data_IF_843848349953
#
_entry.id   IF_843848349953
#
_cell.length_a   1.000
_cell.length_b   1.000
_cell.length_c   1.000
_cell.angle_alpha   90.00
_cell.angle_beta   90.00
_cell.angle_gamma   90.00
#
_symmetry.space_group_name_H-M   'P 1'
#
loop_
_entity.id
_entity.type
_entity.pdbx_description
1 polymer ?
#
# COMPACT_ATOMS: atom_id res chain seq x y z
N UNK A 1 0.63 12.13 -13.61
CA UNK A 1 1.70 12.67 -12.40
C UNK A 1 2.61 11.58 -11.98
N UNK A 2 3.86 11.31 -12.52
CA UNK A 2 4.42 9.49 -12.71
C UNK A 2 5.80 9.27 -12.90
N UNK A 3 6.32 10.05 -11.98
CA UNK A 3 8.15 10.09 -12.29
C UNK A 3 8.91 9.87 -10.33
N UNK A 4 8.15 9.79 -9.25
CA UNK A 4 8.53 10.33 -8.20
C UNK A 4 9.13 8.15 -7.81
N UNK A 5 10.14 8.02 -7.47
CA UNK A 5 10.14 7.19 -7.13
C UNK A 5 11.12 7.28 -5.36
N UNK A 6 9.87 6.68 -4.49
CA UNK A 6 10.79 6.74 -3.40
C UNK A 6 12.06 6.29 -2.98
N UNK A 7 13.12 6.46 -2.31
CA UNK A 7 14.78 5.92 -2.11
C UNK A 7 14.90 5.07 -1.40
N UNK A 8 13.29 3.76 -1.52
CA UNK A 8 13.36 2.94 -0.65
C UNK A 8 15.02 1.57 -1.57
N UNK A 9 15.01 0.67 -0.23
CA UNK A 9 16.19 -0.32 -0.38
C UNK A 9 15.22 -1.44 -0.36
N UNK A 10 14.14 -2.15 -0.61
CA UNK A 10 13.53 -3.06 -0.52
C UNK A 10 12.01 -2.97 -1.33
N UNK A 11 11.49 -2.88 -0.25
CA UNK A 11 9.97 -2.38 -0.68
C UNK A 11 9.63 -1.54 -1.40
N UNK A 12 8.46 -1.54 -2.77
CA UNK A 12 8.75 -0.64 -3.43
C UNK A 12 9.94 0.02 -4.41
N UNK A 13 10.89 -1.05 -4.30
CA UNK A 13 12.00 -0.56 -5.10
C UNK A 13 12.15 -0.61 -6.30
N UNK A 14 10.95 -1.78 -6.89
CA UNK A 14 10.31 -1.83 -8.17
C UNK A 14 9.13 -1.60 -8.10
N UNK A 15 8.18 -0.75 -9.30
CA UNK A 15 6.78 0.10 -8.91
C UNK A 15 6.44 -0.40 -10.58
N UNK A 16 5.31 -0.86 -10.72
CA UNK A 16 4.23 -0.27 -11.57
C UNK A 16 3.57 0.80 -11.47
N UNK A 17 3.41 1.36 -12.17
CA UNK A 17 1.97 2.54 -11.95
C UNK A 17 1.12 2.28 -12.73
N UNK A 18 -0.41 2.40 -12.84
CA UNK A 18 -1.11 2.16 -13.91
C UNK A 18 -2.20 4.12 -13.62
N UNK A 19 -2.44 4.36 -14.62
CA UNK A 19 -3.45 5.36 -14.46
C UNK A 19 -4.83 4.69 -13.88
N UNK A 20 -5.21 3.80 -14.27
CA UNK A 20 -6.65 3.34 -13.64
C UNK A 20 -6.64 1.39 -13.28
N UNK A 21 -6.89 0.89 -12.67
CA UNK A 21 -7.23 -0.44 -12.00
C UNK A 21 -8.89 -1.22 -11.64
N UNK A 22 -9.04 -2.36 -12.08
CA UNK A 22 -9.75 -2.58 -10.65
C UNK A 22 -9.21 -2.39 -9.44
N UNK A 23 -8.29 -3.24 -8.82
CA UNK A 23 -8.26 -2.98 -7.86
C UNK A 23 -6.98 -3.44 -8.15
N UNK A 24 -5.65 -2.73 -7.23
CA UNK A 24 -4.13 -3.22 -7.37
C UNK A 24 -3.62 -4.47 -6.68
N UNK A 25 -4.23 -4.30 -5.81
CA UNK A 25 -4.27 -5.83 -5.13
C UNK A 25 -4.67 -7.32 -6.05
N UNK A 26 -6.33 -6.97 -7.10
CA UNK A 26 -6.31 -8.03 -7.51
C UNK A 26 -5.68 -8.00 -9.01
N UNK A 27 -4.99 -6.67 -9.39
CA UNK A 27 -4.10 -6.69 -10.59
C UNK A 27 -2.87 -7.61 -9.94
N UNK A 28 -2.37 -6.97 -8.85
CA UNK A 28 -0.66 -7.97 -8.35
C UNK A 28 -0.84 -9.19 -8.12
N UNK A 29 -1.94 -9.61 -7.70
CA UNK A 29 -1.77 -10.89 -7.35
C UNK A 29 -2.42 -11.83 -8.88
N UNK A 30 -2.61 -11.17 -9.88
CA UNK A 30 -2.86 -12.11 -11.39
C UNK A 30 -1.43 -12.02 -11.80
N UNK A 31 -0.96 -10.83 -11.69
CA UNK A 31 0.76 -10.34 -12.30
C UNK A 31 1.62 -11.49 -11.35
N UNK A 32 1.43 -11.77 -10.59
CA UNK A 32 2.17 -12.86 -9.13
C UNK A 32 2.25 -13.51 -9.73
N UNK A 33 1.23 -14.44 -10.25
CA UNK A 33 0.83 -15.63 -10.73
C UNK A 33 1.61 -16.23 -12.09
N UNK A 34 1.77 -14.93 -13.32
CA UNK A 34 1.79 -15.18 -14.55
C UNK A 34 3.46 -15.27 -14.45
N UNK A 35 4.19 -13.79 -13.75
CA UNK A 35 5.11 -13.60 -14.09
C UNK A 35 6.26 -14.00 -12.59
N UNK A 36 7.74 -14.16 -12.50
CA UNK A 36 8.69 -13.83 -11.87
C UNK A 36 8.95 -12.45 -11.30
N UNK A 37 8.28 -11.80 -10.41
CA UNK A 37 8.36 -10.47 -9.80
C UNK A 37 8.93 -10.56 -8.79
N UNK A 38 10.04 -9.81 -8.22
CA UNK A 38 10.90 -9.51 -7.03
C UNK A 38 10.33 -9.31 -5.92
N UNK A 39 10.73 -9.81 -4.94
CA UNK A 39 9.88 -9.31 -3.42
C UNK A 39 10.15 -7.78 -3.03
N UNK A 40 8.65 -7.29 -2.60
CA UNK A 40 8.93 -6.14 -2.28
C UNK A 40 8.15 -4.68 -3.68
N UNK A 41 8.31 -5.94 -4.63
CA UNK A 41 7.17 -5.25 -6.48
C UNK A 41 6.14 -4.56 -5.61
N UNK A 42 5.72 -3.22 -6.35
CA UNK A 42 4.27 -2.53 -5.68
C UNK A 42 3.64 -2.23 -7.01
N UNK A 43 2.56 -2.25 -7.16
CA UNK A 43 1.54 -1.68 -7.98
C UNK A 43 0.65 -0.58 -6.98
N UNK A 44 0.89 0.41 -8.12
CA UNK A 44 0.55 2.02 -7.99
C UNK A 44 -0.90 2.31 -8.94
N UNK A 45 -2.10 2.21 -8.57
CA UNK A 45 -3.20 3.17 -9.28
C UNK A 45 -3.21 4.36 -8.83
N UNK A 46 -3.71 5.50 -10.16
CA UNK A 46 -4.06 6.72 -9.86
C UNK A 46 -5.69 6.81 -9.36
N UNK A 47 -6.06 5.35 -9.58
CA UNK A 47 -7.89 5.24 -9.63
C UNK A 47 -8.11 3.81 -9.30
N UNK A 48 -8.52 3.10 -8.39
CA UNK A 48 -9.34 2.08 -8.57
C UNK A 48 -11.10 2.16 -8.58
N UNK A 49 -11.31 1.02 -10.16
CA UNK A 49 -12.55 1.10 -10.26
C UNK A 49 -13.50 0.07 -9.35
N UNK A 50 -13.06 -0.79 -9.02
CA UNK A 50 -13.30 -2.14 -8.17
C UNK A 50 -12.58 -2.85 -6.35
N UNK A 51 -12.34 -1.25 -5.94
CA UNK A 51 -11.49 -1.13 -4.61
C UNK A 51 -12.12 -2.28 -4.07
N UNK A 52 -11.76 -2.77 -3.22
CA UNK A 52 -11.70 -3.87 -2.42
C UNK A 52 -11.34 -3.69 -1.07
N UNK A 53 -12.68 -3.62 0.48
CA UNK A 53 -12.08 -3.25 1.77
C UNK A 53 -12.27 -5.00 2.47
N UNK A 54 -12.03 -4.82 3.62
CA UNK A 54 -12.43 -6.16 4.09
C UNK A 54 -13.97 -6.55 4.53
N UNK A 55 -13.83 -7.74 4.63
CA UNK A 55 -15.62 -8.38 4.63
C UNK A 55 -16.74 -7.90 3.57
N UNK A 56 -16.38 -7.78 2.48
CA UNK A 56 -16.60 -7.58 1.09
C UNK A 56 -17.31 -6.20 0.74
N UNK A 57 -16.56 -4.79 1.96
CA UNK A 57 -16.68 -3.70 1.79
C UNK A 57 -15.92 -3.52 0.26
N UNK A 58 -16.43 -2.04 -0.19
CA UNK A 58 -16.03 -1.18 -1.47
C UNK A 58 -15.22 -0.03 -0.70
N UNK A 59 -13.66 -0.45 -1.50
CA UNK A 59 -12.99 0.69 -0.92
C UNK A 59 -12.81 1.67 -2.23
N UNK A 60 -13.89 2.64 -2.02
CA UNK A 60 -13.96 4.30 -2.97
C UNK A 60 -12.71 4.85 -3.03
N UNK A 61 -12.31 5.62 -4.32
CA UNK A 61 -11.30 6.71 -4.29
C UNK A 61 -11.46 7.51 -5.43
N UNK A 62 -11.61 8.73 -5.00
CA UNK A 62 -11.66 9.50 -6.41
C UNK A 62 -10.57 9.66 -7.00
N UNK A 63 -10.10 9.84 -7.99
CA UNK A 63 -8.71 9.63 -9.22
C UNK A 63 -7.88 10.77 -8.51
N UNK A 64 -6.86 10.48 -8.96
CA UNK A 64 -5.94 10.53 -8.25
C UNK A 64 -5.93 11.89 -6.73
N UNK A 65 -6.58 11.45 -5.84
CA UNK A 65 -6.83 12.18 -4.40
C UNK A 65 -6.35 11.36 -3.44
N UNK A 66 -6.10 9.56 -3.75
CA UNK A 66 -5.68 8.22 -3.08
C UNK A 66 -4.01 7.94 -3.26
N UNK A 67 -3.52 7.53 -2.31
CA UNK A 67 -2.66 6.53 -2.73
C UNK A 67 -2.88 5.30 -2.69
N UNK A 68 -2.97 4.67 -3.93
CA UNK A 68 -3.76 3.16 -3.74
C UNK A 68 -2.08 2.41 -4.53
N UNK A 69 -2.27 1.38 -3.32
CA UNK A 69 -0.85 0.73 -3.77
C UNK A 69 -0.98 -0.76 -2.80
N UNK A 70 -0.36 -1.81 -3.73
CA UNK A 70 -0.29 -3.58 -3.00
C UNK A 70 1.11 -3.65 -3.00
N UNK A 71 1.55 -4.26 -2.37
CA UNK A 71 2.58 -4.78 -2.33
C UNK A 71 3.10 -6.71 -2.65
N UNK A 72 3.80 -7.16 -3.43
CA UNK A 72 3.86 -8.46 -3.35
C UNK A 72 5.01 -8.59 -2.23
N UNK A 73 5.11 -9.39 -0.92
CA UNK A 73 5.73 -9.72 -0.26
C UNK A 73 5.85 -11.16 -0.12
N UNK A 74 7.04 -11.97 -0.18
CA UNK A 74 7.31 -13.25 -0.31
C UNK A 74 8.49 -13.71 0.84
N UNK A 75 7.90 -13.50 2.31
CA UNK A 75 7.93 -14.00 3.56
C UNK A 75 8.85 -15.39 3.68
N UNK A 76 9.80 -16.04 3.99
CA UNK A 76 10.88 -16.94 4.08
C UNK A 76 9.89 -17.91 5.75
N UNK A 77 9.74 -19.15 5.74
CA UNK A 77 8.94 -20.15 6.80
C UNK A 77 8.43 -19.66 7.64
N UNK A 78 7.34 -19.85 6.57
CA UNK A 78 6.31 -20.54 7.25
C UNK A 78 5.01 -19.30 8.11
N UNK A 79 5.79 -17.92 7.84
CA UNK A 79 5.24 -16.59 8.41
C UNK A 79 4.05 -15.88 8.47
N UNK A 80 2.81 -17.19 7.68
CA UNK A 80 1.07 -17.10 7.93
C UNK A 80 0.89 -16.53 9.52
N UNK A 81 1.31 -17.63 10.23
CA UNK A 81 1.13 -17.27 11.74
C UNK A 81 1.34 -16.10 12.78
N UNK A 82 1.83 -15.35 11.90
CA UNK A 82 2.63 -13.97 12.25
C UNK A 82 2.46 -12.80 11.15
N UNK A 83 1.28 -13.04 10.27
CA UNK A 83 0.88 -12.29 9.67
C UNK A 83 0.20 -10.77 9.93
N UNK A 84 -0.32 -10.92 10.99
CA UNK A 84 -0.95 -9.64 11.58
C UNK A 84 0.18 -8.80 12.22
N UNK A 85 1.85 -9.12 12.45
CA UNK A 85 2.70 -8.36 12.49
C UNK A 85 2.61 -7.53 11.17
N UNK A 86 2.86 -7.90 10.52
CA UNK A 86 2.67 -7.10 8.99
C UNK A 86 1.69 -5.96 9.08
N UNK A 87 0.49 -5.92 9.10
CA UNK A 87 -0.61 -5.35 9.58
C UNK A 87 -0.08 -4.13 10.84
N UNK A 88 0.17 -4.58 12.09
CA UNK A 88 1.05 -3.68 12.65
C UNK A 88 1.82 -2.55 12.46
N UNK A 89 2.85 -3.20 11.60
CA UNK A 89 4.19 -2.84 11.04
C UNK A 89 3.55 -1.07 9.67
N UNK A 90 2.85 -1.65 9.06
CA UNK A 90 1.88 -1.09 7.93
C UNK A 90 1.12 0.20 8.78
N UNK A 91 0.20 -0.01 10.03
CA UNK A 91 -0.40 0.78 10.34
C UNK A 91 0.59 1.48 10.98
N UNK A 92 1.78 1.57 12.00
CA UNK A 92 2.46 2.73 12.19
C UNK A 92 3.20 2.87 11.42
N UNK A 93 3.62 2.54 10.25
CA UNK A 93 4.66 3.31 9.21
C UNK A 93 3.75 4.63 8.45
N UNK A 94 2.53 4.31 8.37
CA UNK A 94 1.45 5.12 7.81
C UNK A 94 1.32 6.35 9.06
N UNK A 95 1.13 5.74 10.36
CA UNK A 95 1.30 6.81 10.89
C UNK A 95 2.43 7.70 10.99
N UNK A 96 3.35 7.47 11.69
CA UNK A 96 4.81 7.79 11.28
C UNK A 96 4.87 8.90 10.34
N UNK A 97 4.85 8.13 9.26
CA UNK A 97 4.72 8.95 7.65
C UNK A 97 3.99 10.18 7.81
N UNK A 98 2.76 10.15 7.73
CA UNK A 98 1.85 11.16 7.88
C UNK A 98 2.00 12.33 9.19
N UNK A 99 2.25 11.69 10.42
CA UNK A 99 2.73 12.78 11.25
C UNK A 99 4.30 13.20 10.83
N UNK A 100 4.91 12.44 10.80
CA UNK A 100 6.43 13.48 9.54
C UNK A 100 6.11 14.39 8.55
N UNK A 101 5.02 13.94 7.93
CA UNK A 101 4.73 14.82 6.65
C UNK A 101 4.29 16.18 7.43
N UNK A 102 3.06 15.93 8.44
CA UNK A 102 2.05 17.18 8.81
C UNK A 102 3.22 18.10 9.58
N UNK A 103 4.10 17.43 10.54
CA UNK A 103 4.95 18.45 10.93
C UNK A 103 6.19 19.49 10.13
N UNK A 104 6.72 18.87 9.00
CA UNK A 104 6.95 19.48 8.02
C UNK A 104 6.44 20.38 7.28
N UNK A 105 5.22 20.41 7.06
CA UNK A 105 4.25 20.87 6.05
C UNK A 105 3.43 21.53 6.26
N UNK A 106 2.81 21.42 7.50
CA UNK A 106 2.08 22.37 8.27
C UNK A 106 1.94 22.77 9.61
N UNK A 107 3.33 22.21 9.90
CA UNK A 107 3.99 22.87 10.90
C UNK A 107 2.64 22.18 12.84
N UNK A 108 2.15 21.29 12.32
CA UNK A 108 1.75 20.15 13.50
C UNK A 108 1.17 19.10 13.48
N UNK A 109 1.18 18.63 14.69
CA UNK A 109 0.80 17.87 14.97
C UNK A 109 -0.70 17.06 14.59
N UNK A 110 -1.04 15.78 14.12
CA UNK A 110 -2.33 15.43 13.53
C UNK A 110 -2.33 14.30 14.82
N UNK A 111 -4.07 14.81 15.34
CA UNK A 111 -4.68 13.96 16.09
C UNK A 111 -5.11 12.37 15.37
N UNK A 112 -4.12 12.18 15.21
CA UNK A 112 -3.97 10.01 14.38
C UNK A 112 -4.18 9.33 14.90
N UNK A 113 -4.62 8.50 15.18
CA UNK A 113 -4.85 6.95 15.64
C UNK A 113 -4.97 6.17 15.16
N UNK A 114 -4.54 4.76 15.72
CA UNK A 114 -4.61 3.66 14.72
C UNK A 114 -5.86 2.89 15.38
N UNK A 115 -6.88 2.39 14.83
CA UNK A 115 -7.73 1.41 15.23
C UNK A 115 -7.50 -0.19 14.28
N UNK A 116 -7.41 -0.82 15.27
CA UNK A 116 -7.04 -2.22 15.10
C UNK A 116 -8.44 -2.91 14.29
N UNK A 117 -7.87 -3.75 13.49
CA UNK A 117 -6.65 -4.41 13.36
C UNK A 117 -6.41 -3.56 11.81
N UNK A 118 -6.66 -2.90 11.37
CA UNK A 118 -6.29 -2.29 9.41
C UNK A 118 -6.39 -0.77 9.51
N UNK A 119 -7.10 -0.21 10.27
CA UNK A 119 -7.70 1.23 10.33
C UNK A 119 -6.17 2.25 10.46
#
# INVERSE_FOLDING_TARGET
MNKYQAPTQFVGKNTKYHESCASTNSLGFQEALEYQLPDGFAWIAGHQTDGKGQRGNKWVAQPNENLLVSYLLKPKNQQAIHQFYLSKAISIGILEGLQKWAINTLLEELPIKIKWPND
#
